data_IF_225097180272
#
_entry.id   IF_225097180272
#
_cell.length_a   1.000
_cell.length_b   1.000
_cell.length_c   1.000
_cell.angle_alpha   90.00
_cell.angle_beta   90.00
_cell.angle_gamma   90.00
#
_symmetry.space_group_name_H-M   'P 1'
#
loop_
_entity.id
_entity.type
_entity.pdbx_description
1 polymer ?
#
# COMPACT_ATOMS: atom_id res chain seq x y z
N UNK A 1 10.94 -11.56 18.62
CA UNK A 1 9.50 -11.75 19.53
C UNK A 1 9.70 -10.74 20.00
N UNK A 2 9.34 -9.23 19.24
CA UNK A 2 8.82 -8.13 19.92
C UNK A 2 7.57 -8.43 20.89
N UNK A 3 7.64 -7.20 21.95
CA UNK A 3 6.78 -7.40 23.56
C UNK A 3 5.28 -7.29 22.69
N UNK A 4 4.63 -7.75 23.44
CA UNK A 4 2.83 -7.84 23.09
C UNK A 4 2.27 -6.02 23.87
N UNK A 5 2.23 -5.28 22.63
CA UNK A 5 1.78 -3.99 23.06
C UNK A 5 0.73 -4.14 23.88
N UNK A 6 0.37 -2.89 24.66
CA UNK A 6 -1.11 -2.75 25.09
C UNK A 6 -1.95 -2.64 24.38
N UNK A 7 -3.01 -3.48 24.46
CA UNK A 7 -4.56 -3.42 23.38
C UNK A 7 -5.01 -2.30 24.67
N UNK A 8 -5.61 -1.19 23.52
CA UNK A 8 -6.59 -0.43 24.50
C UNK A 8 -8.11 -0.77 24.09
N UNK A 9 -8.88 -0.64 24.94
CA UNK A 9 -10.64 -0.89 24.88
C UNK A 9 -11.13 -0.50 23.39
N UNK A 10 -10.44 -0.02 22.97
CA UNK A 10 -10.75 0.33 21.04
C UNK A 10 -10.92 -0.61 20.31
N UNK A 11 -9.72 -1.33 20.48
CA UNK A 11 -9.22 -2.68 20.19
C UNK A 11 -8.19 -2.53 18.83
N UNK A 12 -7.85 -1.83 19.30
CA UNK A 12 -5.92 -1.12 18.45
C UNK A 12 -4.92 -1.69 19.13
N UNK A 13 -4.19 -2.01 18.75
CA UNK A 13 -2.86 -2.68 19.19
C UNK A 13 -1.75 -1.50 18.70
N UNK A 14 -0.38 -1.46 20.14
CA UNK A 14 0.57 -0.43 19.03
C UNK A 14 1.75 -1.27 19.97
N UNK A 15 2.50 -1.31 19.12
CA UNK A 15 3.72 -2.21 19.31
C UNK A 15 4.87 -1.25 20.02
N UNK A 16 6.09 -1.68 20.69
CA UNK A 16 6.79 -1.19 21.21
C UNK A 16 7.61 -0.06 20.67
N UNK A 17 7.59 0.24 19.27
CA UNK A 17 8.33 0.79 18.20
C UNK A 17 7.37 1.81 17.66
N UNK A 18 6.18 2.12 18.49
CA UNK A 18 4.91 2.85 18.01
C UNK A 18 4.21 2.68 17.04
N UNK A 19 4.18 1.43 16.11
CA UNK A 19 3.23 1.26 15.09
C UNK A 19 2.16 0.48 15.92
N UNK A 20 0.50 1.35 15.21
CA UNK A 20 -0.36 1.11 15.68
C UNK A 20 -1.57 0.37 14.54
N UNK A 21 -1.83 -0.90 15.15
CA UNK A 21 -3.01 -1.52 14.12
C UNK A 21 -4.64 -1.28 14.61
N UNK A 22 -5.51 -1.95 14.02
CA UNK A 22 -7.26 -2.28 14.25
C UNK A 22 -7.26 -3.15 14.81
N UNK A 23 -8.44 -3.61 14.87
CA UNK A 23 -8.89 -4.89 16.02
C UNK A 23 -8.88 -6.03 14.62
N UNK A 24 -8.53 -5.69 13.26
CA UNK A 24 -8.88 -6.42 12.19
C UNK A 24 -7.03 -6.91 12.11
N UNK A 25 -6.46 -6.62 12.53
CA UNK A 25 -4.58 -6.38 12.29
C UNK A 25 -4.61 -5.59 11.17
N UNK A 26 -5.44 -4.69 10.85
CA UNK A 26 -4.93 -4.00 9.51
C UNK A 26 -4.20 -2.54 10.26
N UNK A 27 -2.89 -2.15 9.23
CA UNK A 27 -2.41 -0.88 9.97
C UNK A 27 -3.16 0.14 9.61
N UNK A 28 -3.33 0.93 10.66
CA UNK A 28 -3.88 2.51 11.05
C UNK A 28 -3.03 3.41 11.36
N UNK A 29 -1.45 3.04 11.55
CA UNK A 29 -0.40 4.51 12.56
C UNK A 29 1.24 3.88 12.32
N UNK A 30 1.98 4.29 11.68
CA UNK A 30 3.42 4.19 11.83
C UNK A 30 3.80 5.35 12.42
N UNK A 31 5.17 4.87 13.23
CA UNK A 31 6.21 5.97 13.99
C UNK A 31 6.53 7.30 13.28
N UNK A 32 6.03 8.29 13.46
CA UNK A 32 6.25 9.97 12.84
C UNK A 32 8.02 10.00 13.21
N UNK A 33 8.27 10.99 12.14
CA UNK A 33 9.21 11.62 12.42
C UNK A 33 9.91 11.58 11.13
N UNK A 34 10.80 10.70 10.40
CA UNK A 34 11.72 10.21 9.29
C UNK A 34 10.73 9.19 8.54
N UNK A 35 10.98 9.21 6.96
CA UNK A 35 10.43 8.22 6.15
C UNK A 35 10.82 7.26 6.52
N UNK A 36 9.68 5.95 6.23
CA UNK A 36 9.87 4.94 7.32
C UNK A 36 9.42 3.75 5.73
N UNK A 37 9.75 2.70 5.89
CA UNK A 37 8.96 1.50 5.37
C UNK A 37 9.30 0.35 6.38
N UNK A 38 7.90 -0.61 6.56
CA UNK A 38 7.49 -1.58 7.29
C UNK A 38 7.13 -2.85 6.39
N UNK A 39 7.54 -3.93 6.95
CA UNK A 39 7.43 -5.28 6.26
C UNK A 39 6.40 -6.22 7.28
N UNK A 40 5.52 -6.58 6.66
CA UNK A 40 4.23 -7.38 7.48
C UNK A 40 4.42 -8.78 7.09
N UNK A 41 4.41 -10.02 7.78
CA UNK A 41 4.67 -11.48 7.23
C UNK A 41 2.91 -11.64 8.56
N UNK A 42 2.05 -11.93 7.31
CA UNK A 42 0.29 -11.68 7.87
C UNK A 42 0.15 -13.32 8.30
N UNK A 43 1.27 -14.71 7.41
CA UNK A 43 0.97 -15.82 7.74
C UNK A 43 1.68 -16.20 8.64
N UNK A 44 2.77 -15.71 9.13
CA UNK A 44 3.86 -15.85 10.17
C UNK A 44 4.79 -17.33 9.92
N UNK A 45 5.12 -17.21 8.60
CA UNK A 45 5.57 -18.30 7.61
C UNK A 45 6.97 -17.88 7.70
N UNK A 46 7.41 -16.59 8.09
CA UNK A 46 9.16 -15.92 8.88
C UNK A 46 9.61 -15.16 6.77
N UNK A 47 8.50 -15.09 5.69
CA UNK A 47 9.04 -14.18 4.50
C UNK A 47 7.74 -13.30 5.04
N UNK A 48 8.15 -11.70 4.69
CA UNK A 48 6.94 -10.78 4.46
C UNK A 48 6.47 -10.99 3.16
N UNK A 49 5.10 -10.51 3.31
CA UNK A 49 4.35 -10.75 2.13
C UNK A 49 3.90 -9.14 1.51
N UNK A 50 4.09 -8.34 2.66
CA UNK A 50 3.64 -6.79 2.32
C UNK A 50 4.30 -5.92 2.58
N UNK A 51 4.42 -4.48 2.12
CA UNK A 51 4.77 -3.26 3.00
C UNK A 51 4.34 -2.17 2.98
N UNK A 52 4.61 -1.22 3.92
CA UNK A 52 3.75 -0.05 4.11
C UNK A 52 4.97 1.11 4.10
N UNK A 53 4.77 2.03 3.17
CA UNK A 53 6.06 3.26 3.07
C UNK A 53 5.27 4.56 3.73
N UNK A 54 6.00 5.12 4.70
CA UNK A 54 5.42 6.50 5.50
C UNK A 54 7.01 7.17 4.57
N UNK A 55 6.46 8.25 3.58
CA UNK A 55 7.85 8.82 2.61
C UNK A 55 7.62 10.30 2.81
N UNK A 56 6.87 10.79 3.82
CA UNK A 56 6.89 12.15 4.45
C UNK A 56 7.05 12.37 5.74
N UNK A 57 7.03 11.20 6.37
CA UNK A 57 7.09 11.05 7.94
C UNK A 57 6.01 11.20 8.98
N UNK A 58 5.22 11.63 8.41
CA UNK A 58 3.88 11.98 8.85
C UNK A 58 2.97 10.91 9.64
N UNK A 59 3.63 9.47 10.01
CA UNK A 59 2.96 8.98 10.53
C UNK A 59 1.93 8.05 9.55
N UNK A 60 1.79 8.37 8.66
CA UNK A 60 0.97 7.37 7.73
C UNK A 60 1.72 6.82 6.60
N UNK A 61 0.57 5.86 6.09
CA UNK A 61 1.50 5.24 5.01
C UNK A 61 0.64 5.59 3.89
N UNK A 62 1.42 6.35 2.86
CA UNK A 62 1.18 6.89 1.17
C UNK A 62 0.89 5.45 0.83
N UNK A 63 1.52 4.25 0.61
CA UNK A 63 2.07 3.45 0.07
C UNK A 63 1.61 2.27 0.83
N UNK A 64 1.04 1.14 0.17
CA UNK A 64 1.31 -0.36 0.83
C UNK A 64 1.02 -1.08 -0.88
N UNK A 65 2.07 -2.23 -0.77
CA UNK A 65 2.26 -2.91 -1.77
C UNK A 65 2.89 -4.83 -1.11
N UNK A 66 2.23 -5.65 -1.59
CA UNK A 66 2.19 -6.74 -1.81
C UNK A 66 3.27 -7.64 -2.64
N UNK A 67 3.78 -8.86 -2.15
CA UNK A 67 4.86 -9.80 -2.50
C UNK A 67 4.26 -11.49 -2.25
N UNK A 68 3.51 -11.40 -2.46
CA UNK A 68 2.61 -12.73 -2.39
C UNK A 68 3.23 -14.41 -2.03
N UNK A 69 4.09 -14.21 -3.50
CA UNK A 69 4.72 -15.65 -3.88
C UNK A 69 6.27 -15.45 -3.68
N UNK A 70 6.46 -14.55 -2.79
CA UNK A 70 8.33 -13.89 -2.55
C UNK A 70 9.38 -14.19 -3.22
N UNK A 71 9.14 -13.97 -4.40
CA UNK A 71 9.43 -13.78 -5.99
C UNK A 71 10.88 -12.33 -5.62
N UNK A 72 10.29 -11.46 -5.10
CA UNK A 72 11.40 -10.35 -4.40
C UNK A 72 10.52 -9.31 -5.63
N UNK A 73 9.26 -9.19 -6.33
CA UNK A 73 8.37 -8.57 -7.10
C UNK A 73 7.31 -8.38 -6.16
N UNK A 74 6.52 -7.06 -6.08
CA UNK A 74 5.30 -6.50 -5.48
C UNK A 74 4.66 -7.17 -6.56
N UNK A 75 3.26 -7.88 -6.49
CA UNK A 75 2.39 -7.92 -7.76
C UNK A 75 1.65 -6.80 -7.61
N UNK A 76 1.21 -6.33 -6.63
CA UNK A 76 0.55 -4.72 -6.39
C UNK A 76 0.91 -3.23 -5.47
N UNK A 77 0.57 -2.79 -5.82
CA UNK A 77 0.56 -1.94 -4.60
C UNK A 77 -0.47 -0.37 -4.60
N UNK A 78 -0.88 0.23 -3.78
CA UNK A 78 -2.00 1.08 -3.62
C UNK A 78 -1.79 2.51 -3.00
N UNK A 79 -2.19 3.32 -3.37
CA UNK A 79 -1.26 4.26 -2.67
C UNK A 79 -2.87 5.67 -2.24
N UNK A 80 -2.52 6.27 -0.86
CA UNK A 80 -3.71 7.19 -0.41
C UNK A 80 -2.52 8.31 -0.09
N UNK A 81 -3.02 8.89 -1.03
CA UNK A 81 -1.81 10.29 -1.16
C UNK A 81 -2.31 11.52 -0.67
N UNK A 82 -3.58 11.65 0.16
CA UNK A 82 -4.11 12.63 0.47
C UNK A 82 -4.63 12.51 2.17
N UNK A 83 -4.78 11.27 2.75
CA UNK A 83 -4.95 10.57 3.82
C UNK A 83 -6.26 10.55 4.12
N UNK A 84 -7.23 10.35 3.35
CA UNK A 84 -8.59 10.51 3.41
C UNK A 84 -9.24 9.47 3.29
N UNK A 85 -8.26 8.15 3.59
CA UNK A 85 -8.71 6.58 3.99
C UNK A 85 -9.25 5.64 3.05
N UNK A 86 -9.41 6.48 1.50
CA UNK A 86 -9.43 5.96 0.13
C UNK A 86 -8.06 5.65 -0.55
N UNK A 87 -8.37 4.86 -1.34
CA UNK A 87 -6.99 4.57 -2.41
C UNK A 87 -7.68 5.11 -3.71
N UNK A 88 -6.24 6.17 -3.80
CA UNK A 88 -6.12 7.19 -4.91
C UNK A 88 -5.23 6.23 -5.94
N UNK A 89 -4.87 5.29 -6.24
CA UNK A 89 -4.05 4.55 -7.46
C UNK A 89 -4.07 3.14 -6.57
N UNK A 90 -4.02 2.29 -7.56
CA UNK A 90 -3.71 0.87 -7.50
C UNK A 90 -2.97 0.05 -8.73
N UNK A 91 -1.92 0.21 -8.62
CA UNK A 91 -0.85 -0.85 -9.53
C UNK A 91 -0.75 -2.37 -9.70
N UNK A 92 -0.91 -2.84 -10.65
CA UNK A 92 -0.70 -3.64 -10.71
C UNK A 92 0.21 -4.41 -11.26
N UNK A 93 1.62 -5.47 -11.22
CA UNK A 93 2.70 -5.83 -11.83
C UNK A 93 1.72 -7.94 -11.91
N UNK A 94 1.37 -8.00 -13.07
CA UNK A 94 0.33 -9.37 -13.44
C UNK A 94 1.84 -10.37 -13.95
N UNK A 95 3.10 -9.85 -14.29
CA UNK A 95 4.11 -10.98 -14.67
C UNK A 95 5.13 -10.52 -13.78
N UNK A 96 5.48 -9.97 -12.87
CA UNK A 96 6.12 -9.90 -12.19
C UNK A 96 7.80 -9.22 -12.50
N UNK A 97 7.95 -8.85 -13.68
CA UNK A 97 8.94 -8.23 -14.26
C UNK A 97 9.40 -6.87 -13.62
N UNK A 98 8.54 -6.39 -12.06
CA UNK A 98 9.09 -5.05 -11.56
C UNK A 98 8.76 -3.54 -11.82
N UNK A 99 7.58 -4.12 -13.00
CA UNK A 99 7.13 -2.79 -13.70
C UNK A 99 5.29 -2.82 -13.64
N UNK A 100 4.66 -2.08 -13.54
CA UNK A 100 3.37 -1.60 -13.16
C UNK A 100 2.47 -1.99 -14.89
N UNK A 101 1.97 -3.33 -15.03
CA UNK A 101 0.97 -3.46 -16.34
C UNK A 101 -0.45 -2.68 -16.30
N UNK A 102 -0.73 -2.14 -15.33
CA UNK A 102 -2.05 -1.43 -15.03
C UNK A 102 -1.78 -0.62 -14.05
N UNK A 103 -3.01 0.52 -13.93
CA UNK A 103 -2.94 1.21 -12.69
C UNK A 103 -4.35 1.82 -13.03
N UNK A 104 -5.31 1.70 -11.88
CA UNK A 104 -6.28 2.66 -11.58
C UNK A 104 -5.93 3.97 -10.54
N UNK A 105 -6.36 4.67 -10.92
CA UNK A 105 -6.14 6.16 -10.39
C UNK A 105 -8.17 6.71 -10.21
N UNK A 106 -8.38 7.42 -9.03
CA UNK A 106 -9.15 7.59 -8.92
C UNK A 106 -9.26 9.16 -9.63
N UNK A 107 -8.42 9.56 -10.45
CA UNK A 107 -8.64 10.29 -11.15
C UNK A 107 -8.02 11.65 -10.84
N UNK A 108 -7.06 11.76 -9.89
CA UNK A 108 -6.09 13.14 -9.48
C UNK A 108 -5.93 12.86 -7.42
N UNK A 109 -4.50 13.11 -7.02
CA UNK A 109 -4.02 13.13 -5.59
C UNK A 109 -4.91 13.89 -4.57
N UNK A 110 -5.59 14.93 -5.52
CA UNK A 110 -6.73 16.19 -5.11
C UNK A 110 -7.90 16.23 -5.56
N UNK A 111 -8.37 15.31 -6.10
CA UNK A 111 -9.76 15.03 -6.51
C UNK A 111 -10.40 15.57 -7.71
N UNK A 112 -11.82 14.98 -8.06
CA UNK A 112 -12.54 15.07 -8.87
C UNK A 112 -12.81 14.83 -10.72
N UNK A 113 -11.36 14.41 -11.01
CA UNK A 113 -11.55 14.05 -12.37
C UNK A 113 -11.68 12.36 -12.49
N UNK A 114 -13.06 11.66 -12.60
CA UNK A 114 -13.44 10.70 -12.19
C UNK A 114 -11.82 9.06 -12.65
N UNK A 115 -12.58 7.96 -12.48
CA UNK A 115 -11.54 7.19 -12.32
C UNK A 115 -10.94 7.19 -13.69
N UNK A 116 -9.70 7.19 -13.87
CA UNK A 116 -8.85 6.93 -14.97
C UNK A 116 -7.61 5.47 -15.05
N UNK A 117 -7.98 4.88 -15.96
CA UNK A 117 -7.26 3.22 -15.87
C UNK A 117 -6.44 4.03 -16.79
N UNK A 118 -5.09 3.09 -16.58
CA UNK A 118 -3.99 2.67 -17.82
C UNK A 118 -3.18 1.64 -17.79
N UNK A 119 -3.16 1.13 -18.71
CA UNK A 119 -2.44 0.09 -19.08
C UNK A 119 -1.65 0.13 -20.04
N UNK A 120 -0.53 -1.03 -19.98
CA UNK A 120 0.68 -1.41 -21.24
C UNK A 120 -0.58 -1.99 -22.00
N UNK A 121 -1.08 -1.60 -22.97
CA UNK A 121 -2.22 -2.77 -23.88
C UNK A 121 -1.37 -3.12 -25.23
N UNK A 122 0.03 -2.58 -25.71
CA UNK A 122 0.76 -2.97 -26.82
C UNK A 122 2.05 -3.73 -26.42
N UNK A 123 2.49 -3.67 -24.87
CA UNK A 123 3.79 -4.57 -24.47
C UNK A 123 5.24 -3.47 -24.71
N UNK A 124 4.54 -1.95 -24.88
CA UNK A 124 5.87 -1.92 -24.81
C UNK A 124 6.66 -1.35 -23.48
N UNK A 125 6.25 -1.48 -22.41
CA UNK A 125 6.41 -0.64 -21.06
C UNK A 125 6.11 0.52 -20.58
N UNK A 126 4.96 0.91 -21.64
CA UNK A 126 4.50 2.50 -21.28
C UNK A 126 3.12 2.33 -21.20
N UNK A 127 2.70 2.78 -19.84
CA UNK A 127 1.10 2.34 -20.01
C UNK A 127 0.73 3.68 -20.62
N UNK A 128 -0.39 2.88 -21.37
CA UNK A 128 -1.36 3.37 -22.29
C UNK A 128 -2.74 3.94 -21.49
N UNK A 129 -3.31 5.36 -21.92
CA UNK A 129 -4.86 5.49 -21.54
C UNK A 129 -5.61 4.84 -21.50
N UNK A 130 -6.84 4.11 -20.71
CA UNK A 130 -7.81 3.34 -20.92
C UNK A 130 -8.97 4.60 -20.54
N UNK A 131 -9.71 5.05 -21.35
CA UNK A 131 -10.89 5.83 -20.85
C UNK A 131 -11.81 5.19 -20.51
N UNK A 132 -12.37 4.76 -19.06
CA UNK A 132 -13.54 3.41 -19.03
C UNK A 132 -14.44 4.76 -19.57
N UNK A 133 -15.36 3.84 -20.62
CA UNK A 133 -16.52 4.52 -20.87
C UNK A 133 -17.68 4.05 -19.67
N UNK A 134 -18.11 5.43 -19.45
CA UNK A 134 -19.54 5.36 -18.62
C UNK A 134 -20.62 4.47 -19.16
#
# INVERSE_FOLDING_TARGET
>A
MSDPGTADTSGTYTTGDGTTYGADGGLLQIPAGAPTMTSFDGDHDGQYESTATDADGDGYAETASADRDHDGVDEYAVSDHDHDGRVDEVVLDTDADGYGDAAITDGAPYGEDGPVAVADTDGDTYADVVIPAL
#
